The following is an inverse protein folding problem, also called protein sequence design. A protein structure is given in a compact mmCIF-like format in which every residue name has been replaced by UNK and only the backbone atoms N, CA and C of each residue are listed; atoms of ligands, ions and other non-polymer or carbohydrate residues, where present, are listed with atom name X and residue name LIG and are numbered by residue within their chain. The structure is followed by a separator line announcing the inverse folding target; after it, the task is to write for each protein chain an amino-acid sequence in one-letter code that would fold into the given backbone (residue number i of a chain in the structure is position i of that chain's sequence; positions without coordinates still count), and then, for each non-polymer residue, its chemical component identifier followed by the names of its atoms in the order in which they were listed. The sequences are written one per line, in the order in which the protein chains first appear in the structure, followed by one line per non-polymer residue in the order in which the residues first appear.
data_IF_820625182524
#
_entry.id   IF_820625182524
#
_cell.length_a   1.000
_cell.length_b   1.000
_cell.length_c   1.000
_cell.angle_alpha   90.00
_cell.angle_beta   90.00
_cell.angle_gamma   90.00
#
_symmetry.space_group_name_H-M   'P 1'
#
loop_
_entity.id
_entity.type
_entity.pdbx_description
1 polymer ?
#
# COMPACT_ATOMS: atom_id res chain seq x y z
N UNK A 1 61.56 -44.00 34.55
CA UNK A 1 60.27 -43.06 34.49
C UNK A 1 60.89 -41.52 34.26
N UNK A 2 62.15 -41.05 34.87
CA UNK A 2 62.43 -39.80 34.27
C UNK A 2 62.38 -39.59 32.57
N UNK A 3 62.77 -40.26 31.94
CA UNK A 3 63.18 -40.21 30.62
C UNK A 3 61.71 -40.44 29.91
N UNK A 4 61.17 -41.03 30.46
CA UNK A 4 59.70 -41.75 30.06
C UNK A 4 58.44 -40.33 30.40
N UNK A 5 58.72 -39.50 31.60
CA UNK A 5 57.82 -38.37 31.71
C UNK A 5 58.29 -37.53 31.13
N UNK A 6 59.64 -37.10 30.76
CA UNK A 6 60.28 -36.05 29.71
C UNK A 6 59.69 -35.95 28.57
N UNK A 7 59.63 -37.24 27.73
CA UNK A 7 59.16 -37.64 26.40
C UNK A 7 57.74 -37.17 26.10
N UNK A 8 57.15 -38.40 27.77
CA UNK A 8 55.64 -37.85 27.43
C UNK A 8 55.23 -36.50 27.57
N UNK A 9 55.63 -35.16 28.41
CA UNK A 9 55.81 -33.71 28.77
C UNK A 9 55.86 -33.26 27.42
N UNK A 10 57.20 -33.54 26.61
CA UNK A 10 57.66 -32.82 25.34
C UNK A 10 56.46 -33.46 24.25
N UNK A 11 55.69 -34.38 23.79
CA UNK A 11 54.34 -35.01 23.33
C UNK A 11 53.55 -34.26 23.24
N UNK A 12 52.82 -34.18 24.93
CA UNK A 12 51.59 -33.34 25.31
C UNK A 12 51.72 -31.78 25.14
N UNK A 13 53.21 -31.03 25.51
CA UNK A 13 53.53 -29.89 25.11
C UNK A 13 53.22 -29.40 23.82
N UNK A 14 54.10 -30.64 22.48
CA UNK A 14 54.07 -30.28 21.31
C UNK A 14 52.14 -30.15 20.78
N UNK A 15 51.46 -31.27 21.54
CA UNK A 15 50.02 -30.96 21.11
C UNK A 15 49.54 -30.33 21.57
N UNK A 16 49.59 -29.57 22.45
CA UNK A 16 49.24 -28.60 23.08
C UNK A 16 49.15 -27.42 22.19
N UNK A 17 50.20 -27.06 22.14
CA UNK A 17 51.05 -26.26 21.39
C UNK A 17 50.20 -26.24 19.95
N UNK A 18 49.64 -27.04 19.09
CA UNK A 18 49.60 -27.46 17.68
C UNK A 18 48.18 -26.97 17.95
N UNK A 19 47.51 -27.34 19.17
CA UNK A 19 46.02 -26.96 19.43
C UNK A 19 45.65 -25.94 19.33
N UNK A 20 46.64 -24.72 20.08
CA UNK A 20 46.85 -23.53 20.39
C UNK A 20 46.63 -22.93 18.71
N UNK A 21 47.77 -23.39 18.07
CA UNK A 21 48.17 -23.08 16.53
C UNK A 21 47.06 -22.92 16.06
N UNK A 22 46.49 -24.03 15.72
CA UNK A 22 45.21 -24.47 14.92
C UNK A 22 43.96 -23.48 15.64
N UNK A 23 43.70 -23.42 17.34
CA UNK A 23 42.92 -22.18 17.46
C UNK A 23 42.74 -21.15 17.24
N UNK A 24 44.17 -20.36 17.00
CA UNK A 24 44.38 -18.80 16.91
C UNK A 24 44.61 -18.65 15.18
N UNK A 25 44.66 -19.44 14.59
CA UNK A 25 44.61 -19.62 13.04
C UNK A 25 42.76 -19.90 12.28
N UNK A 26 42.26 -20.35 13.10
CA UNK A 26 40.66 -20.30 12.69
C UNK A 26 40.33 -18.72 13.47
N UNK A 27 40.48 -18.58 14.81
CA UNK A 27 40.43 -17.14 14.81
C UNK A 27 40.49 -16.30 14.29
N UNK A 28 41.78 -15.85 13.86
CA UNK A 28 42.51 -15.20 12.60
C UNK A 28 41.49 -15.03 11.40
N UNK A 29 40.94 -16.46 11.11
CA UNK A 29 40.56 -16.26 9.61
C UNK A 29 38.86 -16.19 9.83
N UNK A 30 38.32 -16.27 10.97
CA UNK A 30 36.93 -15.47 11.06
C UNK A 30 36.87 -14.38 11.45
N UNK A 31 38.12 -13.45 12.03
CA UNK A 31 38.24 -12.17 12.17
C UNK A 31 38.38 -11.31 11.05
N UNK A 32 39.40 -12.18 10.09
CA UNK A 32 40.10 -11.31 8.67
C UNK A 32 38.73 -11.62 7.46
N UNK A 33 37.84 -12.73 7.73
CA UNK A 33 36.61 -12.58 7.08
C UNK A 33 35.72 -11.75 7.59
N UNK A 34 35.00 -11.51 8.58
CA UNK A 34 34.28 -10.69 8.99
C UNK A 34 34.98 -9.02 8.60
N UNK A 35 36.11 -8.62 8.60
CA UNK A 35 36.63 -7.59 7.83
C UNK A 35 36.68 -7.25 6.82
N UNK A 36 36.61 -8.10 5.79
CA UNK A 36 36.92 -7.92 4.79
C UNK A 36 35.06 -7.75 4.44
N UNK A 37 33.98 -8.62 4.79
CA UNK A 37 32.99 -8.46 4.25
C UNK A 37 32.47 -7.19 4.76
N UNK A 38 32.90 -6.87 6.35
CA UNK A 38 32.10 -5.39 6.57
C UNK A 38 32.99 -4.04 5.69
N UNK A 39 34.01 -4.07 5.39
CA UNK A 39 34.99 -3.25 4.35
C UNK A 39 34.09 -3.38 3.00
N UNK A 40 33.46 -4.87 2.58
CA UNK A 40 32.90 -5.00 1.45
C UNK A 40 30.77 -3.89 1.93
N UNK A 41 31.00 -3.85 2.39
CA UNK A 41 29.37 -3.42 2.87
C UNK A 41 29.40 -2.05 2.57
N UNK A 42 30.63 -1.38 3.52
CA UNK A 42 31.14 0.11 3.48
C UNK A 42 29.94 1.27 1.98
N UNK A 43 30.80 0.37 1.22
CA UNK A 43 29.91 0.79 -0.60
C UNK A 43 28.88 1.03 -0.56
N UNK A 44 28.14 -0.22 -0.02
CA UNK A 44 26.53 0.01 -0.28
C UNK A 44 25.68 0.30 1.07
N UNK A 45 26.24 1.20 1.94
CA UNK A 45 25.69 1.81 2.73
C UNK A 45 25.23 3.25 1.95
N UNK A 46 25.83 3.65 0.80
CA UNK A 46 25.22 4.44 -0.05
C UNK A 46 23.91 4.23 -0.16
N UNK A 47 23.04 5.38 -0.70
CA UNK A 47 22.29 4.90 -1.37
C UNK A 47 21.78 4.74 -3.08
N UNK A 48 21.40 4.02 -3.05
CA UNK A 48 21.25 3.75 -4.22
C UNK A 48 19.69 3.82 -4.93
N UNK A 49 19.59 4.38 -6.20
CA UNK A 49 17.98 4.88 -6.23
C UNK A 49 17.82 4.02 -7.90
N UNK A 50 16.52 3.59 -7.53
CA UNK A 50 15.52 2.18 -8.58
C UNK A 50 14.55 2.97 -9.29
N UNK A 51 14.40 3.39 -10.44
CA UNK A 51 13.64 3.71 -10.63
C UNK A 51 12.45 3.00 -11.74
N UNK A 52 11.30 3.15 -11.61
CA UNK A 52 10.54 2.37 -12.38
C UNK A 52 9.26 2.97 -13.17
N UNK A 53 9.22 3.10 -14.46
CA UNK A 53 7.93 3.91 -14.75
C UNK A 53 6.70 3.11 -15.47
N UNK A 54 5.59 3.00 -14.70
CA UNK A 54 4.08 2.82 -14.12
C UNK A 54 3.25 3.36 -15.02
N UNK A 55 3.58 4.18 -15.59
CA UNK A 55 2.03 5.37 -15.90
C UNK A 55 1.47 4.87 -17.03
N UNK A 56 1.87 4.09 -17.91
CA UNK A 56 1.24 3.44 -19.01
C UNK A 56 0.48 2.15 -18.10
N UNK A 57 0.77 1.75 -17.80
CA UNK A 57 -0.41 0.77 -16.54
C UNK A 57 -1.05 1.02 -15.86
N UNK A 58 -0.65 2.07 -14.65
CA UNK A 58 -0.98 2.23 -13.49
C UNK A 58 -1.01 3.76 -13.66
N UNK A 59 -0.70 4.88 -14.32
CA UNK A 59 -0.79 6.18 -14.35
C UNK A 59 0.36 6.19 -12.91
N UNK A 60 1.20 5.63 -12.35
CA UNK A 60 2.18 6.17 -11.55
C UNK A 60 3.77 6.49 -11.56
N UNK A 61 4.67 7.08 -11.08
CA UNK A 61 5.98 6.50 -10.95
C UNK A 61 6.42 6.38 -9.56
N UNK A 62 6.81 5.01 -9.78
CA UNK A 62 7.80 4.43 -8.79
C UNK A 62 9.56 4.80 -8.56
N UNK A 63 9.67 5.00 -7.28
CA UNK A 63 11.09 5.67 -7.24
C UNK A 63 11.63 4.59 -5.89
N UNK A 64 12.01 3.70 -5.78
CA UNK A 64 12.92 2.47 -4.77
C UNK A 64 14.40 2.96 -4.75
N UNK A 65 14.40 3.56 -3.03
CA UNK A 65 16.01 3.61 -2.67
C UNK A 65 16.58 2.50 -2.14
N UNK A 66 17.84 1.86 -2.03
CA UNK A 66 18.14 0.96 -1.18
C UNK A 66 19.62 1.45 -0.58
N UNK A 67 19.82 0.85 0.33
CA UNK A 67 20.78 0.73 1.29
C UNK A 67 21.09 -0.32 2.13
N UNK A 68 22.46 -0.63 2.17
CA UNK A 68 22.86 -2.13 2.99
C UNK A 68 23.50 -1.81 4.05
N UNK A 69 22.78 -1.90 5.47
CA UNK A 69 23.79 -1.69 6.47
C UNK A 69 23.81 -2.62 7.80
N UNK A 70 24.58 -3.62 7.51
CA UNK A 70 25.02 -4.70 8.70
C UNK A 70 24.28 -5.55 8.29
N UNK A 71 24.11 -5.84 7.19
CA UNK A 71 23.46 -7.06 6.34
C UNK A 71 21.82 -6.80 6.47
N UNK A 72 21.44 -5.83 6.21
CA UNK A 72 20.16 -5.22 6.41
C UNK A 72 19.63 -4.37 5.40
N UNK A 73 18.96 -5.11 4.50
CA UNK A 73 18.34 -3.53 3.48
C UNK A 73 17.64 -2.69 3.95
N UNK A 74 17.75 -1.58 4.10
CA UNK A 74 16.97 -0.56 3.76
C UNK A 74 16.48 0.11 2.65
N UNK A 75 15.00 -0.46 2.67
CA UNK A 75 13.69 -0.02 1.22
C UNK A 75 12.89 1.07 1.57
N UNK A 76 12.65 2.13 0.97
CA UNK A 76 12.05 3.45 0.73
C UNK A 76 11.52 2.88 -0.51
N UNK A 77 10.65 2.97 -0.57
CA UNK A 77 9.59 2.98 -1.82
C UNK A 77 8.17 4.23 -1.89
N UNK A 78 8.81 5.41 -2.62
CA UNK A 78 8.30 6.43 -3.31
C UNK A 78 7.62 6.01 -4.33
N UNK A 79 5.84 6.80 -4.93
CA UNK A 79 5.23 6.33 -5.76
C UNK A 79 4.83 7.99 -6.13
N UNK A 80 4.94 8.50 -7.14
CA UNK A 80 4.19 9.06 -7.93
C UNK A 80 3.01 9.67 -8.98
N UNK A 81 2.27 10.27 -8.29
CA UNK A 81 1.02 10.06 -9.18
C UNK A 81 -0.10 9.14 -8.04
N UNK A 82 -1.31 10.12 -8.15
CA UNK A 82 -2.17 9.48 -7.56
C UNK A 82 -3.92 9.44 -7.72
N UNK A 83 -3.66 8.28 -8.73
CA UNK A 83 -4.71 7.80 -10.15
C UNK A 83 -5.95 7.54 -9.28
N UNK A 84 -7.42 7.81 -10.14
CA UNK A 84 -8.28 7.80 -9.87
C UNK A 84 -8.93 6.21 -9.29
N UNK A 85 -8.38 5.17 -9.41
CA UNK A 85 -8.46 4.07 -9.02
C UNK A 85 -8.10 3.88 -6.65
N UNK A 86 -7.08 5.23 -7.02
CA UNK A 86 -6.37 5.03 -5.72
C UNK A 86 -8.06 6.32 -4.60
N UNK A 87 -8.42 7.19 -5.07
CA UNK A 87 -9.31 7.87 -4.49
C UNK A 87 -10.60 7.86 -4.78
N UNK A 88 -11.01 6.84 -5.66
CA UNK A 88 -12.46 5.79 -5.76
C UNK A 88 -12.56 5.14 -4.26
N UNK A 89 -13.49 5.83 -3.60
CA UNK A 89 -14.42 5.15 -1.98
C UNK A 89 -14.32 3.12 -2.29
N UNK A 90 -15.18 3.30 -3.20
CA UNK A 90 -15.13 1.85 -3.55
C UNK A 90 -13.97 1.07 -4.08
N UNK A 91 -13.18 1.45 -4.35
CA UNK A 91 -12.03 0.99 -5.18
C UNK A 91 -10.60 0.71 -3.83
N UNK A 92 -10.66 1.85 -3.09
CA UNK A 92 -9.64 2.55 -1.71
C UNK A 92 -9.88 1.12 -0.88
N UNK A 93 -11.22 0.73 -0.54
CA UNK A 93 -10.90 0.13 0.23
C UNK A 93 -10.46 -1.05 -0.16
N UNK A 94 -11.82 -1.78 -1.27
CA UNK A 94 -10.89 -3.36 -2.12
C UNK A 94 -9.15 -3.51 -1.97
N UNK A 95 -8.60 -1.70 -2.76
CA UNK A 95 -7.37 -2.34 -2.76
C UNK A 95 -6.62 -2.16 -1.81
N UNK A 96 -7.02 -1.75 -0.12
CA UNK A 96 -6.21 -1.69 1.06
C UNK A 96 -5.29 -2.70 0.85
N UNK A 97 -5.75 -4.22 0.62
CA UNK A 97 -4.85 -5.50 0.66
C UNK A 97 -4.42 -6.05 -0.44
N UNK A 98 -4.34 -5.09 -1.27
CA UNK A 98 -3.90 -5.14 -2.70
C UNK A 98 -2.61 -4.65 -2.75
N UNK A 99 -1.69 -5.23 -3.54
CA UNK A 99 -0.13 -4.95 -3.24
C UNK A 99 0.50 -4.43 -4.70
N UNK A 100 1.50 -3.96 -4.09
CA UNK A 100 2.86 -3.84 -5.05
C UNK A 100 4.38 -4.63 -4.69
N UNK A 101 4.46 -5.26 -5.68
CA UNK A 101 5.49 -6.40 -5.58
C UNK A 101 6.46 -5.62 -6.00
N UNK A 102 7.71 -5.30 -5.19
CA UNK A 102 9.19 -4.92 -5.76
C UNK A 102 9.82 -6.19 -5.78
N UNK A 103 10.14 -6.23 -6.89
CA UNK A 103 11.10 -7.54 -7.34
C UNK A 103 13.01 -6.62 -8.10
N UNK A 104 13.62 -7.18 -7.34
CA UNK A 104 15.05 -6.66 -8.04
C UNK A 104 15.30 -8.39 -8.26
N UNK A 105 16.03 -8.04 -9.69
CA UNK A 105 16.77 -9.09 -10.80
C UNK A 105 18.01 -9.20 -11.10
N UNK A 106 18.63 -9.76 -11.59
CA UNK A 106 20.21 -10.04 -11.75
C UNK A 106 20.40 -9.70 -13.32
N UNK A 107 21.51 -9.71 -14.02
CA UNK A 107 21.76 -9.66 -15.04
C UNK A 107 20.68 -10.54 -15.81
N UNK A 108 20.80 -11.58 -15.57
CA UNK A 108 19.99 -12.25 -16.58
C UNK A 108 18.29 -12.42 -16.77
N UNK A 109 18.10 -11.59 -15.55
CA UNK A 109 16.73 -11.61 -15.09
C UNK A 109 16.41 -12.14 -14.41
N UNK A 110 16.59 -13.13 -13.50
CA UNK A 110 16.13 -14.51 -12.33
C UNK A 110 16.43 -13.31 -11.13
N UNK A 111 15.28 -13.57 -10.68
CA UNK A 111 14.50 -12.77 -9.36
C UNK A 111 15.92 -13.31 -7.78
N UNK A 112 16.15 -12.16 -7.45
CA UNK A 112 16.93 -12.19 -6.38
C UNK A 112 16.22 -11.91 -4.97
N UNK A 113 15.81 -10.42 -5.15
CA UNK A 113 14.58 -10.46 -4.17
C UNK A 113 13.46 -9.84 -4.31
N UNK A 114 12.31 -10.35 -3.40
CA UNK A 114 10.91 -9.86 -3.95
C UNK A 114 9.91 -9.47 -2.76
N UNK A 115 9.54 -8.01 -2.75
CA UNK A 115 8.85 -7.90 -1.77
C UNK A 115 7.47 -7.49 -1.80
N UNK A 116 6.52 -8.04 -1.92
CA UNK A 116 5.02 -7.52 -1.56
C UNK A 116 4.84 -6.92 -0.27
N UNK A 117 5.03 -5.72 -0.66
CA UNK A 117 3.95 -4.22 -0.12
C UNK A 117 2.20 -3.93 0.08
N UNK A 118 1.80 -4.66 0.97
CA UNK A 118 0.03 -3.78 0.93
C UNK A 118 0.03 -2.26 0.83
N UNK A 119 -0.86 -1.53 0.07
CA UNK A 119 -1.21 -0.56 0.40
C UNK A 119 -1.76 -0.07 1.49
N UNK A 120 -2.23 -0.48 2.08
CA UNK A 120 -2.09 -0.14 3.59
C UNK A 120 -0.90 0.08 4.18
N UNK A 121 0.19 -0.25 3.77
CA UNK A 121 1.15 0.21 4.79
C UNK A 121 2.05 1.32 4.16
N UNK A 122 1.27 1.97 3.17
CA UNK A 122 2.08 3.01 2.43
C UNK A 122 1.01 4.38 3.10
N UNK A 123 2.22 4.99 3.56
CA UNK A 123 1.44 6.84 3.95
C UNK A 123 1.15 7.42 2.74
N UNK A 124 0.10 8.40 2.81
CA UNK A 124 -0.26 9.35 1.84
C UNK A 124 1.11 10.36 1.43
N UNK A 125 1.67 10.84 0.38
CA UNK A 125 2.26 12.19 0.46
C UNK A 125 0.99 13.61 -0.17
N UNK A 126 1.56 14.28 0.75
CA UNK A 126 0.13 15.32 0.58
C UNK A 126 0.47 16.34 -0.10
N UNK A 127 -0.06 17.24 -1.19
CA UNK A 127 0.24 18.43 -1.87
C UNK A 127 0.28 20.04 -1.17
N UNK A 128 0.56 20.84 -1.46
CA UNK A 128 0.21 22.28 -1.12
C UNK A 128 -0.80 22.66 -0.83
N UNK A 129 -2.00 21.78 -1.74
CA UNK A 129 -3.33 22.27 -1.57
C UNK A 129 -4.42 20.89 -0.48
N UNK A 130 -3.57 19.92 0.03
CA UNK A 130 -4.22 19.05 0.93
C UNK A 130 -4.73 17.87 -0.02
N UNK A 131 -4.45 18.27 -1.52
CA UNK A 131 -4.32 16.82 -1.90
C UNK A 131 -3.18 15.58 -2.33
N UNK A 132 -4.16 14.04 -2.02
CA UNK A 132 -2.95 13.41 -1.91
C UNK A 132 -2.07 13.25 -3.60
N UNK A 133 -0.96 13.56 -3.55
CA UNK A 133 0.06 13.16 -5.19
C UNK A 133 0.89 12.17 -4.71
N UNK A 134 0.90 11.19 -4.14
CA UNK A 134 1.75 9.63 -3.73
C UNK A 134 1.66 9.38 -2.90
N UNK A 135 2.62 7.89 -2.54
CA UNK A 135 2.35 7.32 -1.92
C UNK A 135 4.31 7.14 -1.03
N UNK A 136 4.29 6.39 -0.28
CA UNK A 136 5.42 6.21 0.25
C UNK A 136 5.36 5.31 1.62
N UNK A 137 6.43 4.54 1.64
CA UNK A 137 6.82 3.11 2.98
C UNK A 137 8.22 3.43 2.90
N UNK A 138 8.98 2.43 3.76
CA UNK A 138 9.81 2.55 4.49
C UNK A 138 9.93 1.10 5.12
N UNK A 139 10.71 0.44 5.06
CA UNK A 139 10.76 -0.90 5.29
C UNK A 139 12.12 -1.93 5.55
N UNK A 140 12.27 -2.83 6.38
CA UNK A 140 13.89 -3.30 6.33
C UNK A 140 13.40 -4.47 6.32
N UNK A 141 14.69 -5.54 5.65
CA UNK A 141 14.68 -6.72 5.15
C UNK A 141 15.87 -7.17 5.60
N UNK A 142 16.22 -8.36 5.77
CA UNK A 142 17.41 -8.75 5.59
C UNK A 142 17.82 -9.61 4.52
N UNK A 143 18.97 -9.18 3.71
CA UNK A 143 19.54 -9.70 2.72
C UNK A 143 21.33 -9.94 2.74
N UNK A 144 21.54 -10.46 2.24
CA UNK A 144 23.33 -11.06 2.34
C UNK A 144 23.34 -9.83 1.02
N UNK A 145 24.75 -9.43 1.71
CA UNK A 145 25.85 -7.84 0.42
C UNK A 145 25.97 -8.73 -0.84
N UNK A 146 25.82 -10.74 -0.46
CA UNK A 146 26.25 -11.37 -2.28
C UNK A 146 24.82 -11.41 -2.97
N UNK A 147 23.98 -11.27 -2.08
CA UNK A 147 22.53 -10.93 -2.64
C UNK A 147 22.00 -9.64 -3.30
N UNK A 148 22.68 -8.73 -2.65
CA UNK A 148 22.84 -7.13 -3.10
C UNK A 148 23.31 -7.10 -4.15
N UNK A 149 24.49 -7.13 -3.81
CA UNK A 149 25.65 -7.54 -5.22
C UNK A 149 25.16 -7.49 -6.57
N UNK A 150 23.95 -8.70 -6.69
CA UNK A 150 23.07 -8.96 -7.85
C UNK A 150 21.91 -8.14 -8.13
N UNK A 151 21.47 -7.25 -7.97
CA UNK A 151 20.36 -5.79 -7.54
C UNK A 151 21.41 -5.60 -9.48
N UNK A 152 20.46 -5.31 -10.39
CA UNK A 152 20.59 -4.80 -11.30
C UNK A 152 19.61 -4.34 -12.00
N UNK A 153 18.15 -4.69 -11.88
CA UNK A 153 17.08 -3.75 -12.45
C UNK A 153 15.63 -4.08 -11.39
N UNK A 154 15.07 -3.04 -11.04
CA UNK A 154 13.55 -3.42 -10.65
C UNK A 154 12.82 -3.46 -11.39
N UNK A 155 11.98 -4.89 -10.73
CA UNK A 155 10.77 -4.86 -11.71
C UNK A 155 9.88 -4.76 -10.76
N UNK A 156 8.04 -4.40 -10.38
CA UNK A 156 6.74 -4.23 -10.19
C UNK A 156 5.90 -4.85 -10.95
N UNK A 157 5.52 -6.14 -10.36
CA UNK A 157 4.05 -6.44 -10.17
C UNK A 157 2.91 -6.10 -9.19
N UNK A 158 2.35 -6.17 -9.43
CA UNK A 158 0.62 -5.54 -8.81
C UNK A 158 -0.49 -6.71 -8.74
N UNK A 159 -1.13 -6.42 -7.79
CA UNK A 159 -2.88 -7.03 -7.52
C UNK A 159 -4.12 -5.81 -7.40
N UNK A 160 -3.61 -4.41 -8.03
CA UNK A 160 -4.20 -3.62 -7.92
C UNK A 160 -5.56 -3.73 -8.86
N UNK A 161 -6.82 -3.30 -8.42
CA UNK A 161 -8.12 -3.29 -9.36
C UNK A 161 -7.66 -1.84 -9.91
N UNK A 162 -7.36 -1.85 -10.96
CA UNK A 162 -7.60 -0.19 -11.51
C UNK A 162 -8.27 0.20 -12.58
N UNK A 163 -9.79 -0.82 -12.72
CA UNK A 163 -10.56 -0.37 -13.63
C UNK A 163 -11.66 0.64 -12.51
N UNK A 164 -11.67 1.75 -12.61
CA UNK A 164 -12.51 2.45 -12.08
C UNK A 164 -14.12 2.10 -12.84
N UNK A 165 -14.92 1.51 -11.88
CA UNK A 165 -16.04 1.20 -12.66
C UNK A 165 -16.84 2.21 -12.59
N UNK A 166 -17.42 2.27 -14.10
CA UNK A 166 -17.83 3.11 -14.67
C UNK A 166 -19.00 3.59 -13.55
N UNK A 167 -18.83 5.60 -13.68
CA UNK A 167 -20.13 5.78 -12.69
C UNK A 167 -21.52 5.57 -13.07
N UNK A 168 -21.85 4.06 -12.44
CA UNK A 168 -23.26 3.96 -12.71
C UNK A 168 -23.62 5.22 -11.92
N UNK A 169 -24.26 6.64 -13.00
CA UNK A 169 -24.85 7.54 -12.61
C UNK A 169 -25.84 6.87 -11.20
N UNK A 170 -25.84 7.14 -10.23
CA UNK A 170 -27.27 6.65 -9.39
C UNK A 170 -28.62 6.86 -10.46
N UNK A 171 -29.03 5.70 -10.63
CA UNK A 171 -30.23 5.39 -11.48
C UNK A 171 -31.45 6.50 -10.93
N UNK A 172 -31.14 7.67 -10.99
CA UNK A 172 -31.97 8.50 -10.18
C UNK A 172 -33.41 8.50 -10.18
N UNK A 173 -33.64 7.71 -11.44
CA UNK A 173 -35.07 6.93 -11.53
C UNK A 173 -35.32 6.15 -10.84
N UNK A 174 -34.26 5.39 -10.48
CA UNK A 174 -34.87 4.30 -9.33
C UNK A 174 -35.25 4.74 -7.94
N UNK A 175 -34.21 5.25 -7.44
CA UNK A 175 -34.63 5.92 -6.09
C UNK A 175 -35.42 6.72 -5.97
N UNK A 176 -35.95 8.06 -6.34
CA UNK A 176 -36.64 8.34 -7.05
C UNK A 176 -38.33 8.06 -7.25
N UNK A 177 -38.22 6.52 -7.80
CA UNK A 177 -39.18 5.87 -7.80
C UNK A 177 -39.65 5.16 -6.81
N UNK A 178 -39.05 5.07 -6.25
CA UNK A 178 -38.95 4.52 -4.66
C UNK A 178 -39.66 5.38 -3.56
N UNK A 179 -39.06 7.18 -3.64
CA UNK A 179 -40.14 7.67 -3.23
C UNK A 179 -41.03 8.68 -3.82
N UNK A 180 -40.94 8.43 -4.92
CA UNK A 180 -42.81 9.35 -5.26
C UNK A 180 -43.76 8.00 -5.41
N UNK A 181 -44.46 7.21 -4.68
CA UNK A 181 -45.06 6.25 -4.15
C UNK A 181 -46.47 6.85 -4.81
N UNK A 182 -46.99 7.37 -4.46
CA UNK A 182 -48.82 8.08 -4.81
C UNK A 182 -48.63 8.41 -6.48
N UNK A 183 -47.70 8.74 -7.15
CA UNK A 183 -47.70 9.42 -8.46
C UNK A 183 -46.16 9.38 -9.11
N UNK A 184 -45.66 8.51 -9.65
CA UNK A 184 -44.42 8.77 -10.25
C UNK A 184 -44.66 10.26 -11.10
N UNK A 185 -43.43 10.80 -11.00
CA UNK A 185 -43.06 11.89 -11.59
C UNK A 185 -43.92 12.77 -11.81
N UNK A 186 -44.40 13.01 -10.97
CA UNK A 186 -45.52 14.63 -10.95
C UNK A 186 -44.85 15.61 -9.92
N UNK A 187 -44.93 16.94 -10.66
CA UNK A 187 -44.15 18.13 -9.88
C UNK A 187 -45.06 18.11 -8.62
N UNK A 188 -44.64 19.16 -7.33
CA UNK A 188 -44.86 19.65 -6.26
C UNK A 188 -46.42 20.50 -6.47
N UNK A 189 -46.35 20.95 -7.94
CA UNK A 189 -46.91 22.23 -8.04
C UNK A 189 -48.62 21.75 -8.28
N UNK A 190 -48.29 20.35 -9.23
CA UNK A 190 -49.36 19.29 -10.42
C UNK A 190 -50.22 18.63 -8.86
N UNK A 191 -48.96 18.30 -7.62
CA UNK A 191 -49.58 17.05 -6.78
C UNK A 191 -50.65 18.24 -5.41
N UNK A 192 -50.31 19.57 -5.57
CA UNK A 192 -51.18 20.26 -4.69
C UNK A 192 -52.36 21.03 -5.39
N UNK A 193 -52.03 20.77 -6.74
CA UNK A 193 -53.24 21.52 -7.55
C UNK A 193 -54.01 20.68 -7.21
N UNK A 194 -53.98 18.78 -7.48
CA UNK A 194 -54.68 18.25 -7.55
C UNK A 194 -55.27 17.46 -6.14
N UNK A 195 -54.60 17.70 -4.78
CA UNK A 195 -55.07 18.07 -3.06
C UNK A 195 -55.89 19.06 -3.38
N UNK A 196 -55.87 20.00 -3.74
CA UNK A 196 -56.65 20.89 -3.82
C UNK A 196 -58.45 20.42 -4.33
N UNK A 197 -58.30 19.39 -5.28
CA UNK A 197 -59.53 19.23 -5.39
C UNK A 197 -60.43 18.11 -4.31
N UNK A 198 -59.62 18.11 -3.11
CA UNK A 198 -60.00 17.52 -2.21
C UNK A 198 -60.75 18.09 -0.44
N UNK A 199 -60.29 19.52 -1.41
CA UNK A 199 -60.94 20.50 -0.22
C UNK A 199 -60.26 21.95 -0.48
N UNK A 200 -60.06 23.24 0.40
CA UNK A 200 -59.54 24.21 0.50
C UNK A 200 -57.91 23.51 0.92
N UNK A 201 -56.58 24.07 0.63
CA UNK A 201 -55.59 23.53 0.50
C UNK A 201 -54.84 24.27 1.03
N UNK A 202 -54.57 23.61 2.66
CA UNK A 202 -53.64 24.58 3.75
C UNK A 202 -52.53 23.51 4.08
N UNK A 203 -51.54 24.41 4.34
CA UNK A 203 -49.83 24.51 4.84
C UNK A 203 -50.02 24.25 6.19
N UNK A 204 -50.13 23.22 7.36
CA UNK A 204 -50.02 22.56 8.57
C UNK A 204 -48.78 22.58 8.97
N UNK A 205 -47.58 22.18 8.29
CA UNK A 205 -46.36 22.22 9.00
C UNK A 205 -45.69 22.41 7.42
N UNK A 206 -44.38 23.33 7.99
CA UNK A 206 -43.22 22.88 7.07
C UNK A 206 -43.51 21.73 5.88
N UNK A 207 -43.75 22.43 4.65
CA UNK A 207 -43.38 21.35 3.58
C UNK A 207 -44.80 20.21 3.40
N UNK A 208 -45.35 20.48 4.18
CA UNK A 208 -46.96 19.18 4.52
C UNK A 208 -48.09 20.21 4.67
N UNK A 209 -48.94 19.78 3.54
CA UNK A 209 -50.23 20.19 3.18
C UNK A 209 -51.21 19.23 3.09
N UNK A 210 -52.16 19.69 3.28
CA UNK A 210 -53.46 18.78 3.69
C UNK A 210 -54.73 19.78 2.67
N UNK A 211 -55.65 18.72 2.45
CA UNK A 211 -57.26 19.62 2.27
C UNK A 211 -57.96 18.01 1.90
N UNK A 212 -59.55 18.50 2.99
CA UNK A 212 -60.25 17.62 3.69
C UNK A 212 -59.35 16.36 4.37
N UNK A 213 -59.83 15.35 4.02
CA UNK A 213 -59.07 13.68 4.85
C UNK A 213 -58.07 13.95 4.26
N UNK A 214 -57.48 14.41 3.14
CA UNK A 214 -55.88 14.25 2.30
C UNK A 214 -54.57 14.46 3.07
N UNK A 215 -53.69 14.21 3.13
CA UNK A 215 -52.01 14.83 3.28
C UNK A 215 -51.42 14.64 2.25
N UNK A 216 -50.28 15.93 1.90
CA UNK A 216 -48.90 15.29 1.42
C UNK A 216 -47.82 16.29 2.26
N UNK A 217 -46.85 15.57 2.19
CA UNK A 217 -45.45 16.17 2.92
C UNK A 217 -44.28 15.82 2.10
N UNK A 218 -43.70 16.85 1.93
CA UNK A 218 -42.47 16.73 0.99
C UNK A 218 -41.24 16.95 1.93
N UNK A 219 -40.04 16.67 1.48
CA UNK A 219 -38.65 16.99 1.66
C UNK A 219 -38.55 18.56 1.72
N UNK A 220 -37.25 18.95 1.88
CA UNK A 220 -36.81 20.06 2.04
C UNK A 220 -36.40 20.74 0.38
N UNK A 221 -36.22 19.16 -0.24
CA UNK A 221 -35.62 19.92 -2.22
C UNK A 221 -36.88 19.62 -2.55
N UNK A 222 -38.43 19.93 -2.41
CA UNK A 222 -39.30 19.28 -2.61
C UNK A 222 -39.86 17.60 -3.44
N UNK A 223 -39.04 17.19 -3.03
CA UNK A 223 -39.51 15.38 -3.22
C UNK A 223 -40.57 14.81 -2.30
N UNK A 224 -41.38 13.90 -2.76
CA UNK A 224 -42.58 13.53 -1.55
C UNK A 224 -41.84 12.80 -0.91
N UNK A 225 -42.24 12.87 0.40
CA UNK A 225 -42.00 12.70 1.83
C UNK A 225 -42.77 11.25 2.05
N UNK A 226 -44.16 11.80 1.80
CA UNK A 226 -45.31 11.07 2.59
C UNK A 226 -46.81 11.28 1.61
N UNK A 227 -47.90 10.52 1.83
CA UNK A 227 -48.97 11.04 1.04
C UNK A 227 -49.88 10.04 1.89
N UNK A 228 -51.38 10.56 1.77
CA UNK A 228 -52.48 10.16 3.36
C UNK A 228 -53.92 10.33 2.17
#
# INVERSE_FOLDING_TARGET
MKNFLLAAAKLATGLFLAGLALGITIALYFWATKIYESSQAKQYETIKEWPADLTANLGLQLQAKTKVISGKLLLSVDIVGYPAYLSDPRLAERNQKAQLIVQFVDLDGFRVFSKPIELSEFSGIVGAKGEKIGLRTQLQEYVSIEDYKRFQRLQVEWTLETKVPPNLAPDVKEEQSRLDHCAPSISRAERLKRLSKHGELREIASGSYSAGDRSVHFFYDGTLLNCR
#
